data_IF_999007349808
#
_entry.id   IF_999007349808
#
_cell.length_a   1.000
_cell.length_b   1.000
_cell.length_c   1.000
_cell.angle_alpha   90.00
_cell.angle_beta   90.00
_cell.angle_gamma   90.00
#
_symmetry.space_group_name_H-M   'P 1'
#
loop_
_entity.id
_entity.type
_entity.pdbx_description
1 polymer ?
#
# COMPACT_ATOMS: atom_id res chain seq x y z
N UNK A 1 41.32 6.44 10.42
CA UNK A 1 42.30 5.14 10.31
C UNK A 1 41.58 4.74 9.21
N UNK A 2 43.30 3.93 7.98
CA UNK A 2 42.95 3.79 7.22
C UNK A 2 41.79 2.78 6.79
N UNK A 3 40.76 3.29 6.58
CA UNK A 3 39.60 2.18 6.02
C UNK A 3 40.24 1.82 4.26
N UNK A 4 41.00 0.86 4.14
CA UNK A 4 40.90 0.12 2.56
C UNK A 4 40.91 -1.21 3.15
N UNK A 5 39.91 -1.76 2.13
CA UNK A 5 39.58 -3.50 1.65
C UNK A 5 40.68 -4.46 1.95
N UNK A 6 40.22 -5.48 2.77
CA UNK A 6 41.46 -6.62 2.60
C UNK A 6 42.10 -6.80 1.02
N UNK A 7 41.30 -6.90 -0.21
CA UNK A 7 42.27 -6.47 -1.27
C UNK A 7 43.29 -5.50 -1.26
N UNK A 8 42.51 -4.42 -1.04
CA UNK A 8 43.58 -3.09 -1.25
C UNK A 8 45.07 -3.41 -0.28
N UNK A 9 44.58 -3.56 0.76
CA UNK A 9 45.84 -3.98 1.85
C UNK A 9 46.83 -4.88 1.24
N UNK A 10 46.26 -6.05 0.46
CA UNK A 10 47.45 -6.96 0.40
C UNK A 10 47.67 -6.58 -0.74
N UNK A 11 46.78 -5.59 -2.32
CA UNK A 11 47.72 -4.78 -3.17
C UNK A 11 48.72 -3.97 -2.68
N UNK A 12 48.53 -3.05 -1.37
CA UNK A 12 49.44 -2.29 -1.15
C UNK A 12 50.38 -3.37 0.09
N UNK A 13 50.08 -3.83 0.47
CA UNK A 13 51.31 -4.62 0.79
C UNK A 13 52.39 -5.55 -0.04
N UNK A 14 51.45 -5.97 -0.99
CA UNK A 14 52.43 -6.31 -2.51
C UNK A 14 53.30 -5.36 -2.91
N UNK A 15 52.68 -4.30 -3.25
CA UNK A 15 53.18 -3.01 -3.93
C UNK A 15 54.71 -2.67 -2.84
N UNK A 16 54.16 -2.35 -1.88
CA UNK A 16 55.34 -2.27 -0.95
C UNK A 16 56.55 -3.20 -1.10
N UNK A 17 56.49 -4.16 -0.92
CA UNK A 17 57.19 -5.61 -0.65
C UNK A 17 57.57 -5.51 -2.73
N UNK A 18 57.86 -4.71 -3.38
CA UNK A 18 57.78 -4.51 -4.70
C UNK A 18 57.53 -6.07 -5.54
N UNK A 19 56.33 -6.82 -5.33
CA UNK A 19 55.85 -8.15 -5.93
C UNK A 19 55.15 -7.73 -6.92
N UNK A 20 54.89 -8.63 -8.12
CA UNK A 20 53.78 -9.14 -8.93
C UNK A 20 52.69 -9.69 -8.56
N UNK A 21 51.52 -9.62 -8.74
CA UNK A 21 50.82 -10.72 -8.65
C UNK A 21 51.23 -12.10 -8.60
N UNK A 22 52.13 -12.05 -9.71
CA UNK A 22 52.24 -13.84 -9.96
C UNK A 22 53.27 -14.03 -8.63
N UNK A 23 54.36 -13.13 -8.41
CA UNK A 23 54.93 -13.70 -7.30
C UNK A 23 54.48 -13.98 -5.88
N UNK A 24 53.40 -13.16 -5.46
CA UNK A 24 52.39 -13.30 -4.84
C UNK A 24 51.83 -14.88 -4.43
N UNK A 25 51.09 -15.06 -5.71
CA UNK A 25 50.85 -16.13 -6.09
C UNK A 25 51.18 -17.47 -5.91
N UNK A 26 52.62 -17.30 -5.97
CA UNK A 26 53.35 -18.71 -6.41
C UNK A 26 53.37 -19.61 -5.59
N UNK A 27 52.69 -20.95 -5.46
CA UNK A 27 52.55 -21.94 -4.76
C UNK A 27 51.65 -22.19 -3.84
N UNK A 28 50.42 -20.49 -3.32
CA UNK A 28 49.51 -20.27 -2.79
C UNK A 28 48.33 -20.71 -3.77
N UNK A 29 48.11 -19.62 -4.68
CA UNK A 29 46.85 -20.10 -5.44
C UNK A 29 47.48 -19.24 -7.02
N UNK A 30 46.43 -19.05 -7.75
CA UNK A 30 46.65 -18.77 -9.15
C UNK A 30 46.73 -17.25 -9.33
N UNK A 31 47.82 -16.55 -10.16
CA UNK A 31 47.44 -15.02 -10.49
C UNK A 31 46.34 -14.35 -10.33
N UNK A 32 45.28 -15.01 -11.41
CA UNK A 32 44.16 -14.31 -11.52
C UNK A 32 43.04 -14.45 -10.37
N UNK A 33 43.61 -15.37 -9.30
CA UNK A 33 43.17 -15.29 -7.56
C UNK A 33 43.10 -14.23 -7.07
N UNK A 34 44.35 -14.18 -7.18
CA UNK A 34 45.43 -13.31 -6.60
C UNK A 34 44.63 -11.56 -6.78
N UNK A 35 44.50 -11.64 -8.62
CA UNK A 35 43.81 -10.06 -9.13
C UNK A 35 42.24 -10.04 -8.32
N UNK A 36 41.62 -11.69 -8.21
CA UNK A 36 40.13 -11.77 -8.10
C UNK A 36 40.08 -10.65 -6.34
N UNK A 37 41.19 -11.01 -5.96
CA UNK A 37 41.14 -11.05 -3.98
C UNK A 37 41.69 -9.20 -4.12
N UNK A 38 42.63 -8.89 -5.13
CA UNK A 38 42.91 -7.44 -4.78
C UNK A 38 41.85 -6.58 -5.50
N UNK A 39 40.63 -6.87 -6.13
CA UNK A 39 39.82 -5.99 -6.46
C UNK A 39 38.21 -6.32 -5.70
N UNK A 40 38.44 -7.37 -4.55
CA UNK A 40 37.97 -7.78 -3.61
C UNK A 40 36.62 -8.59 -4.14
N UNK A 41 36.62 -9.45 -5.50
CA UNK A 41 35.56 -10.36 -6.23
C UNK A 41 35.95 -11.66 -5.18
N UNK A 42 36.75 -11.47 -4.55
CA UNK A 42 37.05 -12.96 -3.68
C UNK A 42 37.74 -12.66 -2.60
N UNK A 43 37.22 -13.89 -1.60
CA UNK A 43 37.92 -13.91 -0.23
C UNK A 43 38.61 -14.87 -0.17
N UNK A 44 39.86 -14.89 -0.11
CA UNK A 44 40.66 -16.11 0.47
C UNK A 44 40.46 -16.82 1.89
N UNK A 45 40.56 -17.76 1.83
CA UNK A 45 40.43 -18.63 2.82
C UNK A 45 41.16 -18.55 3.84
N UNK A 46 41.01 -18.45 5.40
CA UNK A 46 41.73 -18.63 6.49
C UNK A 46 43.46 -19.07 6.15
N UNK A 47 43.65 -20.28 5.79
CA UNK A 47 44.90 -20.98 5.45
C UNK A 47 45.95 -20.05 3.88
N UNK A 48 44.80 -19.66 3.32
CA UNK A 48 45.30 -19.08 1.86
C UNK A 48 45.98 -17.23 2.48
N UNK A 49 45.08 -16.68 3.37
CA UNK A 49 45.39 -15.38 3.93
C UNK A 49 46.41 -15.52 4.77
N UNK A 50 46.92 -16.65 5.98
CA UNK A 50 47.84 -17.01 6.53
C UNK A 50 49.45 -17.12 5.35
N UNK A 51 49.44 -17.95 4.92
CA UNK A 51 50.11 -17.98 3.59
C UNK A 51 50.65 -16.77 2.96
N UNK A 52 49.62 -15.76 2.06
CA UNK A 52 49.76 -14.29 1.85
C UNK A 52 50.21 -13.63 2.88
N UNK A 53 50.44 -13.35 3.83
CA UNK A 53 50.56 -12.54 5.53
C UNK A 53 52.00 -13.20 5.61
N UNK A 54 52.32 -14.22 5.55
CA UNK A 54 53.79 -14.86 5.77
C UNK A 54 54.41 -14.50 4.72
N UNK A 55 54.24 -14.38 3.29
CA UNK A 55 54.99 -13.85 2.13
C UNK A 55 55.21 -12.71 1.91
N UNK A 56 53.84 -11.51 2.54
CA UNK A 56 54.03 -10.29 2.89
C UNK A 56 54.72 -9.75 3.77
N UNK A 57 55.36 -10.61 4.77
CA UNK A 57 56.06 -10.72 5.82
C UNK A 57 55.15 -9.53 7.05
N UNK A 58 53.98 -9.67 6.94
CA UNK A 58 52.85 -8.70 7.46
C UNK A 58 52.33 -9.49 8.52
N UNK A 59 51.70 -9.08 9.60
CA UNK A 59 50.88 -10.40 11.18
C UNK A 59 49.76 -10.33 10.14
N UNK A 60 49.19 -11.73 10.37
CA UNK A 60 47.95 -11.81 9.83
C UNK A 60 46.69 -11.11 9.76
N UNK A 61 46.80 -10.19 11.55
CA UNK A 61 46.04 -9.54 12.39
C UNK A 61 46.19 -7.96 11.23
N UNK A 62 47.04 -7.45 10.31
CA UNK A 62 47.22 -6.25 9.73
C UNK A 62 45.78 -6.81 8.50
N UNK A 63 45.57 -7.99 7.95
CA UNK A 63 44.87 -8.47 6.93
C UNK A 63 43.44 -8.72 7.73
N UNK A 64 43.46 -9.67 8.69
CA UNK A 64 42.30 -10.10 9.20
C UNK A 64 41.16 -8.70 10.04
N UNK A 65 41.61 -7.63 10.31
CA UNK A 65 40.69 -6.79 10.97
C UNK A 65 39.21 -6.24 10.71
N UNK A 66 39.46 -6.40 8.99
CA UNK A 66 38.03 -6.17 8.53
C UNK A 66 37.29 -7.31 8.09
N UNK A 67 38.04 -8.55 7.96
CA UNK A 67 37.25 -9.97 7.86
C UNK A 67 36.12 -10.27 8.91
N UNK A 68 36.40 -9.79 10.56
CA UNK A 68 35.65 -9.89 11.73
C UNK A 68 34.66 -8.87 11.35
N UNK A 69 34.75 -7.55 10.89
CA UNK A 69 34.08 -6.46 10.86
C UNK A 69 32.97 -6.68 9.73
N UNK A 70 33.46 -6.91 8.45
CA UNK A 70 32.67 -7.73 7.53
C UNK A 70 31.80 -8.87 7.79
N UNK A 71 32.18 -9.88 8.58
CA UNK A 71 31.68 -11.33 9.16
C UNK A 71 29.89 -10.52 9.63
N UNK A 72 31.00 -9.54 10.94
CA UNK A 72 29.72 -9.47 12.16
C UNK A 72 28.57 -8.52 11.29
N UNK A 73 29.19 -7.53 10.47
CA UNK A 73 28.00 -6.45 9.57
C UNK A 73 27.42 -7.81 8.65
N UNK A 74 27.55 -8.61 7.82
CA UNK A 74 26.52 -9.16 7.03
C UNK A 74 25.77 -10.03 7.89
N UNK A 75 26.53 -10.27 9.25
CA UNK A 75 25.38 -11.36 10.24
C UNK A 75 24.41 -10.11 10.66
N UNK A 76 24.52 -9.28 11.18
CA UNK A 76 23.96 -7.82 10.99
C UNK A 76 22.93 -7.30 10.32
N UNK A 77 23.30 -7.25 9.04
CA UNK A 77 22.23 -7.56 8.08
C UNK A 77 21.36 -8.37 7.55
N UNK A 78 21.51 -9.70 8.04
CA UNK A 78 20.71 -10.98 7.68
C UNK A 78 19.98 -10.78 9.02
N UNK A 79 20.56 -10.71 10.51
CA UNK A 79 19.47 -9.78 11.49
C UNK A 79 18.64 -9.17 11.12
N UNK A 80 18.93 -7.89 10.45
CA UNK A 80 17.67 -7.28 10.37
C UNK A 80 17.02 -7.50 8.87
N UNK A 81 17.32 -7.95 8.19
CA UNK A 81 16.07 -8.97 7.39
C UNK A 81 15.20 -9.90 8.17
N UNK A 82 15.64 -10.63 9.24
CA UNK A 82 15.14 -11.35 9.66
C UNK A 82 14.13 -10.79 10.50
N UNK A 83 14.40 -9.69 10.97
CA UNK A 83 13.55 -8.29 12.20
C UNK A 83 12.43 -7.86 11.30
N UNK A 84 12.65 -7.56 9.99
CA UNK A 84 11.56 -7.16 8.98
C UNK A 84 10.62 -8.40 8.86
N UNK A 85 10.71 -9.73 8.83
CA UNK A 85 10.65 -10.38 8.13
C UNK A 85 9.21 -10.62 9.66
N UNK A 86 9.89 -10.34 10.62
CA UNK A 86 9.13 -10.62 12.01
C UNK A 86 8.47 -9.27 12.15
N UNK A 87 7.92 -8.12 11.45
CA UNK A 87 7.50 -7.17 11.73
C UNK A 87 8.18 -5.93 12.37
N UNK A 88 9.55 -6.65 12.86
CA UNK A 88 9.93 -5.64 14.03
C UNK A 88 10.82 -4.64 13.15
N UNK A 89 10.27 -3.67 12.46
CA UNK A 89 10.40 -2.95 11.29
C UNK A 89 11.45 -1.24 12.36
N UNK A 90 11.27 -1.32 13.87
CA UNK A 90 11.97 0.06 14.60
C UNK A 90 13.07 -0.89 14.71
N UNK A 91 13.34 -1.76 15.17
CA UNK A 91 14.58 -2.82 15.90
C UNK A 91 15.68 -3.03 14.54
N UNK A 92 14.78 -3.27 13.20
CA UNK A 92 15.45 -3.62 12.10
C UNK A 92 15.99 -1.84 11.73
N UNK A 93 15.59 -1.19 11.79
CA UNK A 93 15.98 0.44 11.61
C UNK A 93 17.07 0.70 12.51
N UNK A 94 17.10 0.71 13.74
CA UNK A 94 17.76 0.79 14.54
C UNK A 94 19.65 0.32 14.17
N UNK A 95 19.35 -0.78 13.90
CA UNK A 95 20.49 -1.79 13.73
C UNK A 95 21.31 -1.50 12.48
N UNK A 96 20.26 -1.44 11.46
CA UNK A 96 20.54 -0.95 10.25
C UNK A 96 21.43 0.45 10.07
N UNK A 97 20.71 1.29 10.46
CA UNK A 97 21.40 2.45 11.11
C UNK A 97 22.93 2.48 11.90
N UNK A 98 22.92 1.94 12.37
CA UNK A 98 24.24 1.24 13.29
C UNK A 98 25.24 0.47 12.39
N UNK A 99 25.29 0.01 11.20
CA UNK A 99 26.05 -0.51 10.25
C UNK A 99 26.69 0.69 9.48
N UNK A 100 28.29 0.70 9.61
CA UNK A 100 29.02 1.39 9.04
C UNK A 100 29.36 1.02 7.62
N UNK A 101 29.47 1.71 6.39
CA UNK A 101 30.38 1.27 5.49
C UNK A 101 29.89 -0.35 4.87
N UNK A 102 29.08 -0.25 3.92
CA UNK A 102 28.58 -1.59 2.57
C UNK A 102 30.28 -1.12 1.79
N UNK A 103 30.96 -2.24 1.38
CA UNK A 103 30.72 -1.79 -0.18
C UNK A 103 30.30 -1.85 -1.16
N UNK A 104 30.79 -0.98 -2.11
CA UNK A 104 30.06 -1.41 -3.27
C UNK A 104 29.28 -1.78 -4.09
N UNK A 105 29.24 -3.04 -3.79
CA UNK A 105 28.28 -4.88 -4.70
C UNK A 105 27.33 -5.20 -3.27
N UNK A 106 27.44 -4.32 -1.90
CA UNK A 106 26.44 -4.61 -1.19
C UNK A 106 25.21 -3.49 -0.71
N UNK A 107 25.90 -2.38 -1.17
CA UNK A 107 24.87 -1.03 -1.06
C UNK A 107 23.77 -0.66 -1.58
N UNK A 108 23.27 -1.45 -2.66
CA UNK A 108 22.18 -1.03 -3.35
C UNK A 108 20.87 -2.11 -2.47
N UNK A 109 21.36 -3.67 -2.10
CA UNK A 109 20.67 -4.37 -1.33
C UNK A 109 20.48 -3.03 0.61
N UNK A 110 21.49 -2.49 0.86
CA UNK A 110 21.36 -2.41 2.22
C UNK A 110 20.23 -1.04 1.96
N UNK A 111 20.52 -0.18 1.02
CA UNK A 111 19.57 0.71 0.93
C UNK A 111 18.27 0.45 0.24
N UNK A 112 17.89 -0.52 -0.31
CA UNK A 112 16.34 -0.57 -0.74
C UNK A 112 15.78 -1.68 0.47
N UNK A 113 16.95 -1.83 1.15
CA UNK A 113 16.43 -2.98 2.62
C UNK A 113 16.05 -1.61 3.72
N UNK A 114 16.75 -0.58 3.79
CA UNK A 114 16.67 0.42 4.72
C UNK A 114 15.42 1.30 3.99
N UNK A 115 15.26 1.60 3.25
CA UNK A 115 14.26 2.42 2.33
C UNK A 115 13.13 1.82 2.80
N UNK A 116 12.82 0.45 2.81
CA UNK A 116 11.49 -0.61 2.71
C UNK A 116 11.40 -0.44 4.52
N UNK A 117 12.54 -0.27 5.49
CA UNK A 117 12.19 0.16 6.73
C UNK A 117 11.88 1.60 7.26
N UNK A 118 12.22 2.54 6.70
CA UNK A 118 11.28 3.21 6.82
C UNK A 118 10.18 3.92 6.29
N UNK A 119 9.79 3.11 4.77
CA UNK A 119 8.26 3.25 4.74
C UNK A 119 7.41 2.71 5.45
N UNK A 120 7.77 1.39 6.51
CA UNK A 120 6.78 0.41 7.22
C UNK A 120 7.22 1.44 8.49
N UNK A 121 8.01 2.46 8.68
CA UNK A 121 7.86 2.95 10.23
C UNK A 121 7.19 4.63 9.52
N UNK A 122 6.84 4.88 8.91
CA UNK A 122 5.91 6.05 8.02
C UNK A 122 7.00 7.52 8.00
N UNK A 123 8.05 6.93 7.98
CA UNK A 123 9.54 7.75 7.01
C UNK A 123 9.88 7.92 5.97
N UNK A 124 8.64 8.91 4.95
CA UNK A 124 8.47 8.51 3.45
C UNK A 124 9.31 9.25 3.22
N UNK A 125 10.23 10.57 3.44
CA UNK A 125 10.84 11.53 3.18
C UNK A 125 12.20 10.97 3.37
N UNK A 126 12.84 9.95 4.15
CA UNK A 126 13.92 9.67 4.08
C UNK A 126 14.50 8.37 3.54
N UNK A 127 13.22 7.57 3.10
CA UNK A 127 13.21 6.68 2.09
C UNK A 127 13.46 6.95 0.84
N UNK A 128 12.17 8.20 0.19
CA UNK A 128 12.49 9.07 -1.12
C UNK A 128 14.12 9.67 -1.63
N UNK A 129 14.69 10.11 -0.49
CA UNK A 129 15.75 10.68 -0.55
C UNK A 129 17.24 9.38 -0.77
N UNK A 130 16.54 8.65 -0.04
CA UNK A 130 17.45 7.50 0.02
C UNK A 130 17.39 6.67 -1.77
N UNK A 131 16.65 7.02 -1.71
CA UNK A 131 15.97 5.98 -3.36
C UNK A 131 16.30 6.71 -4.57
N UNK A 132 16.57 8.09 -4.41
CA UNK A 132 16.92 9.13 -5.34
C UNK A 132 18.60 9.38 -5.44
N UNK A 133 19.33 8.97 -4.28
CA UNK A 133 20.62 9.21 -4.31
C UNK A 133 21.08 7.56 -4.85
N UNK A 134 20.22 6.24 -4.69
CA UNK A 134 20.55 5.20 -5.65
C UNK A 134 20.38 5.39 -7.11
N UNK A 135 19.24 5.69 -7.17
CA UNK A 135 18.71 5.99 -8.59
C UNK A 135 20.05 6.90 -9.47
N UNK A 136 20.44 8.28 -9.07
CA UNK A 136 21.32 8.88 -9.29
C UNK A 136 22.57 8.10 -9.51
N UNK A 137 23.02 7.35 -8.85
CA UNK A 137 24.60 6.13 -8.47
C UNK A 137 23.96 4.94 -9.65
N UNK A 138 22.93 5.00 -10.09
CA UNK A 138 22.82 3.43 -10.83
C UNK A 138 23.75 3.36 -12.27
N UNK A 139 23.92 4.66 -12.85
CA UNK A 139 25.08 4.14 -13.62
C UNK A 139 24.49 3.53 -14.93
N UNK A 140 23.05 3.58 -15.52
CA UNK A 140 22.67 2.64 -16.55
C UNK A 140 22.40 1.10 -17.17
N UNK A 141 22.68 0.90 -15.56
CA UNK A 141 22.20 -0.50 -14.85
C UNK A 141 20.01 -0.82 -14.79
N UNK A 142 19.76 -0.89 -16.08
CA UNK A 142 18.51 -0.74 -16.55
C UNK A 142 17.56 -1.76 -15.36
N UNK A 143 18.02 -3.07 -14.68
CA UNK A 143 17.12 -3.57 -13.88
C UNK A 143 17.43 -2.93 -12.54
N UNK A 144 18.51 -2.35 -11.92
CA UNK A 144 18.49 -1.52 -10.78
C UNK A 144 17.60 -0.41 -10.82
N UNK A 145 17.99 0.59 -11.72
CA UNK A 145 16.73 1.37 -11.83
C UNK A 145 15.15 1.30 -12.22
N UNK A 146 15.21 0.33 -12.76
CA UNK A 146 13.81 -0.20 -12.61
C UNK A 146 13.18 -0.87 -11.36
N UNK A 147 14.47 -1.33 -10.80
CA UNK A 147 13.38 -1.36 -9.21
C UNK A 147 13.44 -0.07 -8.22
N UNK A 148 14.17 0.61 -8.51
CA UNK A 148 14.39 1.79 -7.70
C UNK A 148 13.13 2.57 -7.75
N UNK A 149 12.62 3.29 -9.41
CA UNK A 149 11.36 3.37 -9.63
C UNK A 149 10.09 1.91 -8.75
N UNK A 150 10.12 1.39 -9.13
CA UNK A 150 9.40 0.66 -8.27
C UNK A 150 9.56 0.56 -6.38
N UNK A 151 10.40 0.73 -5.79
CA UNK A 151 10.30 1.02 -5.01
C UNK A 151 9.72 2.45 -4.21
N UNK A 152 9.92 3.77 -5.15
CA UNK A 152 9.75 5.24 -5.15
C UNK A 152 8.30 5.06 -5.07
N UNK A 153 7.79 4.43 -6.32
CA UNK A 153 6.19 4.84 -6.60
C UNK A 153 5.99 3.65 -4.86
N UNK A 154 6.21 2.34 -4.51
CA UNK A 154 5.58 2.21 -3.60
C UNK A 154 5.43 2.95 -2.27
N UNK A 155 6.94 3.76 -1.95
CA UNK A 155 6.52 4.86 -0.76
C UNK A 155 5.77 6.04 -1.10
N UNK A 156 5.80 6.45 -2.27
CA UNK A 156 4.92 7.60 -2.95
C UNK A 156 3.34 7.16 -2.44
N UNK A 157 3.08 5.93 -3.10
CA UNK A 157 1.68 5.24 -2.93
C UNK A 157 1.10 4.75 -1.07
N UNK A 158 2.01 4.61 -0.43
CA UNK A 158 1.95 4.94 1.02
C UNK A 158 1.76 6.22 1.96
N UNK A 159 2.94 7.01 1.02
CA UNK A 159 2.45 7.80 1.57
C UNK A 159 1.05 9.19 1.16
N UNK A 160 0.28 8.51 0.28
CA UNK A 160 -0.61 8.84 -0.40
C UNK A 160 -0.47 10.11 -1.14
N UNK A 161 0.73 10.30 -1.45
CA UNK A 161 1.18 11.14 -2.66
C UNK A 161 0.57 10.31 -4.06
N UNK A 162 -0.77 9.92 -4.62
CA UNK A 162 -0.43 8.99 -5.71
C UNK A 162 0.17 9.97 -7.18
N UNK A 163 -0.75 10.84 -7.00
CA UNK A 163 0.17 11.46 -8.46
C UNK A 163 1.81 11.17 -8.65
N UNK A 164 2.69 11.41 -8.04
CA UNK A 164 4.20 11.06 -7.28
C UNK A 164 3.93 9.67 -7.47
N UNK A 165 3.22 8.68 -6.88
CA UNK A 165 3.18 7.25 -7.56
C UNK A 165 3.28 7.08 -9.12
N UNK A 166 1.96 7.53 -9.31
CA UNK A 166 1.71 7.57 -11.16
C UNK A 166 3.26 7.79 -11.75
N UNK A 167 3.40 8.49 -11.39
CA UNK A 167 4.86 9.06 -12.32
C UNK A 167 6.01 8.10 -12.51
N UNK A 168 6.50 7.15 -10.87
CA UNK A 168 7.47 6.93 -10.70
C UNK A 168 6.64 5.27 -11.69
N UNK A 169 5.60 5.20 -11.29
CA UNK A 169 4.70 3.64 -11.90
C UNK A 169 4.93 3.76 -13.46
N UNK A 170 4.81 4.98 -13.96
CA UNK A 170 4.98 5.08 -15.68
C UNK A 170 6.18 4.94 -16.09
N UNK A 171 7.55 5.53 -15.30
CA UNK A 171 8.83 5.43 -15.23
C UNK A 171 9.25 3.97 -15.80
N UNK A 172 8.80 3.08 -14.80
CA UNK A 172 9.09 1.48 -14.22
C UNK A 172 8.49 0.98 -15.69
N UNK A 173 7.21 1.34 -16.11
CA UNK A 173 6.09 0.91 -17.01
C UNK A 173 6.83 1.15 -18.48
N UNK A 174 7.67 2.43 -18.90
CA UNK A 174 8.26 2.55 -19.87
C UNK A 174 9.78 1.61 -20.26
N UNK A 175 10.00 1.00 -19.30
CA UNK A 175 10.89 -0.02 -19.04
C UNK A 175 10.91 -1.41 -19.32
N UNK A 176 9.47 -1.70 -18.94
CA UNK A 176 9.19 -3.41 -18.85
C UNK A 176 9.67 -4.30 -19.82
N UNK A 177 9.60 -3.89 -21.23
CA UNK A 177 9.54 -4.55 -22.44
C UNK A 177 11.45 -4.50 -22.55
N UNK A 178 11.87 -3.28 -21.94
CA UNK A 178 13.73 -3.42 -21.53
C UNK A 178 14.34 -4.42 -20.56
N UNK A 179 13.57 -4.43 -20.26
CA UNK A 179 14.35 -5.32 -18.93
C UNK A 179 13.74 -6.93 -18.76
N UNK A 180 12.92 -7.25 -19.96
CA UNK A 180 12.52 -8.45 -20.03
C UNK A 180 11.78 -9.09 -18.35
N UNK A 181 10.97 -8.02 -18.03
CA UNK A 181 10.13 -8.19 -17.14
C UNK A 181 9.29 -9.28 -17.14
N UNK A 182 9.38 -10.54 -16.03
CA UNK A 182 8.42 -11.56 -16.45
C UNK A 182 7.23 -11.37 -16.41
N UNK A 183 5.80 -11.74 -16.83
CA UNK A 183 4.33 -11.47 -17.05
C UNK A 183 3.63 -11.08 -15.28
N UNK A 184 4.58 -12.19 -14.38
CA UNK A 184 4.23 -12.00 -12.91
C UNK A 184 4.83 -10.03 -12.60
N UNK A 185 5.89 -9.86 -12.85
CA UNK A 185 6.24 -8.59 -12.10
C UNK A 185 5.46 -7.18 -13.17
N UNK A 186 5.34 -7.53 -14.76
CA UNK A 186 4.10 -6.82 -15.35
C UNK A 186 3.26 -6.63 -14.79
N UNK A 187 1.93 -7.68 -14.37
CA UNK A 187 1.09 -7.25 -13.92
C UNK A 187 1.05 -7.10 -12.63
N UNK A 188 1.32 -6.90 -11.76
CA UNK A 188 1.91 -6.50 -10.08
C UNK A 188 2.17 -4.88 -10.45
N UNK A 189 3.11 -4.34 -11.46
CA UNK A 189 3.17 -3.27 -11.50
C UNK A 189 1.48 -2.84 -12.54
N UNK A 190 1.07 -3.30 -13.64
CA UNK A 190 -0.22 -2.75 -14.10
C UNK A 190 -1.50 -2.93 -13.17
N UNK A 191 -1.02 -3.82 -12.37
CA UNK A 191 -2.03 -3.50 -10.64
C UNK A 191 -2.06 -2.51 -10.08
N UNK A 192 -0.57 -1.63 -9.48
CA UNK A 192 -0.24 -0.91 -8.88
C UNK A 192 -1.04 0.47 -9.86
N UNK A 193 -0.59 0.44 -10.29
CA UNK A 193 -0.82 1.78 -11.99
C UNK A 193 -2.19 1.47 -11.82
N UNK A 194 -3.46 0.33 -11.87
CA UNK A 194 -4.71 0.80 -11.87
C UNK A 194 -5.55 1.24 -10.46
N UNK A 195 -4.30 0.61 -9.41
CA UNK A 195 -5.24 1.06 -8.29
C UNK A 195 -5.16 2.51 -7.51
N UNK A 196 -3.58 2.92 -8.35
CA UNK A 196 -3.14 4.34 -8.36
C UNK A 196 -4.31 5.34 -9.13
N UNK A 197 -4.71 4.80 -10.35
CA UNK A 197 -5.56 5.79 -10.86
C UNK A 197 -7.51 5.84 -10.56
N UNK A 198 -7.51 4.42 -9.70
CA UNK A 198 -8.48 4.18 -8.74
C UNK A 198 -8.69 5.47 -7.64
N UNK A 199 -7.46 5.27 -6.70
CA UNK A 199 -7.27 6.02 -5.95
C UNK A 199 -7.98 7.85 -6.70
N UNK A 200 -7.40 8.10 -7.56
CA UNK A 200 -7.71 9.63 -8.10
C UNK A 200 -8.43 9.57 -8.82
N UNK A 201 -9.52 8.85 -8.82
CA UNK A 201 -11.22 8.61 -9.24
C UNK A 201 -11.27 9.03 -11.15
N UNK A 202 -10.08 8.30 -11.65
CA UNK A 202 -9.87 8.58 -12.89
C UNK A 202 -10.33 6.97 -13.36
N UNK A 203 -11.14 6.67 -13.39
CA UNK A 203 -11.60 5.05 -13.54
C UNK A 203 -11.53 4.41 -14.93
N UNK A 204 -11.53 5.21 -15.70
CA UNK A 204 -11.55 4.48 -17.26
C UNK A 204 -10.19 3.78 -17.00
N UNK A 205 -9.14 4.77 -17.25
CA UNK A 205 -7.69 4.13 -16.83
C UNK A 205 -7.61 3.49 -16.07
N UNK A 206 -8.25 3.06 -14.76
CA UNK A 206 -7.73 1.94 -13.78
C UNK A 206 -8.48 0.80 -14.07
N UNK A 207 -9.59 1.06 -14.87
CA UNK A 207 -10.37 -0.84 -15.26
C UNK A 207 -9.31 -0.95 -16.50
N UNK A 208 -8.50 0.01 -17.44
CA UNK A 208 -7.59 -0.91 -18.35
C UNK A 208 -6.75 -1.04 -17.75
N UNK A 209 -5.95 -0.50 -16.97
CA UNK A 209 -4.64 -0.98 -16.54
C UNK A 209 -5.11 -2.34 -15.57
N UNK A 210 -6.05 -2.63 -15.16
CA UNK A 210 -6.74 -3.77 -14.33
C UNK A 210 -6.95 -4.78 -15.25
N UNK A 211 -7.26 -4.62 -15.99
CA UNK A 211 -8.07 -5.88 -17.23
C UNK A 211 -6.77 -6.33 -17.99
N UNK A 212 -5.63 -5.24 -18.41
CA UNK A 212 -4.40 -5.51 -18.81
C UNK A 212 -3.78 -6.73 -17.52
N UNK A 213 -3.66 -5.79 -16.28
CA UNK A 213 -3.23 -6.80 -15.65
C UNK A 213 -3.51 -8.31 -15.56
N UNK A 214 -4.59 -8.70 -15.93
CA UNK A 214 -5.55 -9.36 -15.81
C UNK A 214 -5.18 -9.99 -16.92
N UNK A 215 -5.14 -10.19 -18.43
CA UNK A 215 -4.63 -10.94 -19.33
C UNK A 215 -3.16 -11.35 -19.29
N UNK A 216 -2.25 -10.76 -18.73
CA UNK A 216 -0.72 -10.95 -18.75
C UNK A 216 -1.20 -12.24 -17.78
N UNK A 217 -1.67 -12.38 -16.74
CA UNK A 217 -1.29 -12.93 -16.06
C UNK A 217 -2.90 -14.71 -15.66
N UNK A 218 -3.88 -14.48 -16.90
CA UNK A 218 -4.66 -14.97 -16.69
C UNK A 218 -4.73 -17.17 -16.37
N UNK A 219 -3.49 -17.39 -16.89
CA UNK A 219 -3.03 -18.71 -16.85
C UNK A 219 -2.42 -19.39 -15.40
N UNK A 220 -1.85 -18.07 -14.75
CA UNK A 220 -0.99 -18.80 -13.76
C UNK A 220 -1.35 -17.35 -12.96
N UNK A 221 -2.83 -16.24 -12.59
CA UNK A 221 -3.25 -16.01 -11.29
C UNK A 221 -3.40 -16.91 -9.82
N UNK A 222 -3.02 -16.60 -8.83
CA UNK A 222 -3.61 -17.25 -7.72
C UNK A 222 -5.25 -16.38 -7.81
N UNK A 223 -5.62 -17.40 -7.22
CA UNK A 223 -7.15 -17.41 -6.81
C UNK A 223 -7.48 -16.25 -6.00
N UNK A 224 -6.56 -16.02 -5.23
CA UNK A 224 -6.47 -14.90 -4.15
C UNK A 224 -6.62 -13.51 -4.97
N UNK A 225 -5.49 -13.09 -5.58
CA UNK A 225 -4.99 -12.23 -6.08
C UNK A 225 -6.19 -11.80 -7.29
N UNK A 226 -6.80 -12.96 -7.95
CA UNK A 226 -7.77 -12.54 -8.50
C UNK A 226 -9.38 -12.17 -7.99
N UNK A 227 -9.63 -12.56 -6.78
CA UNK A 227 -10.33 -12.18 -6.09
C UNK A 227 -10.40 -10.67 -5.89
N UNK A 228 -9.18 -10.13 -5.29
CA UNK A 228 -8.79 -8.73 -5.07
C UNK A 228 -8.62 -7.93 -6.52
N UNK A 229 -8.40 -8.53 -7.23
CA UNK A 229 -8.59 -7.79 -8.62
C UNK A 229 -9.77 -7.75 -9.48
N UNK A 230 -11.03 -8.50 -8.85
CA UNK A 230 -12.32 -8.24 -9.40
C UNK A 230 -13.21 -7.59 -8.09
N UNK A 231 -12.35 -7.91 -6.96
CA UNK A 231 -13.37 -6.63 -5.78
C UNK A 231 -12.88 -4.85 -6.55
N UNK A 232 -11.46 -5.28 -6.93
CA UNK A 232 -11.47 -3.22 -7.00
C UNK A 232 -11.45 -2.82 -8.02
N UNK A 233 -11.73 -4.04 -9.41
CA UNK A 233 -12.79 -3.94 -10.50
C UNK A 233 -13.83 -3.25 -10.16
N UNK A 234 -14.76 -3.82 -9.46
CA UNK A 234 -16.06 -3.61 -8.88
C UNK A 234 -16.49 -2.49 -8.11
N UNK A 235 -15.46 -2.07 -7.48
CA UNK A 235 -15.13 -0.97 -6.50
C UNK A 235 -15.30 0.52 -7.59
N UNK A 236 -14.09 0.28 -8.91
CA UNK A 236 -13.46 1.52 -9.78
C UNK A 236 -15.29 1.56 -10.71
N UNK A 237 -15.77 0.33 -11.05
CA UNK A 237 -16.91 0.34 -11.82
C UNK A 237 -17.98 1.25 -11.01
N UNK A 238 -18.47 0.86 -9.46
CA UNK A 238 -19.44 1.63 -9.16
C UNK A 238 -19.13 2.88 -8.44
N UNK A 239 -17.80 3.68 -8.96
CA UNK A 239 -17.05 4.82 -8.61
C UNK A 239 -17.55 5.44 -9.75
N UNK A 240 -17.58 5.13 -11.16
CA UNK A 240 -17.96 5.50 -12.39
C UNK A 240 -19.16 5.32 -13.07
N UNK A 241 -19.90 4.82 -11.57
CA UNK A 241 -21.76 5.22 -11.87
C UNK A 241 -21.73 3.61 -13.16
N UNK A 242 -20.93 2.84 -13.24
CA UNK A 242 -21.21 1.28 -14.36
C UNK A 242 -21.80 0.72 -13.33
N UNK A 243 -22.91 0.34 -13.28
CA UNK A 243 -23.30 -0.21 -11.58
C UNK A 243 -23.45 -1.89 -12.59
N UNK A 244 -23.81 -2.06 -13.68
CA UNK A 244 -24.14 -3.68 -14.84
C UNK A 244 -22.69 -4.01 -14.42
N UNK A 245 -21.41 -3.74 -14.72
CA UNK A 245 -20.29 -4.42 -14.45
C UNK A 245 -20.06 -3.98 -13.09
N UNK A 246 -19.82 -3.50 -11.87
CA UNK A 246 -19.74 -3.54 -10.61
C UNK A 246 -20.77 -4.72 -9.86
N UNK A 247 -21.39 -4.63 -10.35
CA UNK A 247 -21.95 -6.21 -9.74
C UNK A 247 -21.28 -7.17 -10.29
N UNK A 248 -21.61 -7.21 -11.49
CA UNK A 248 -20.59 -8.38 -12.28
C UNK A 248 -19.48 -8.61 -11.66
N UNK A 249 -18.56 -7.89 -11.05
CA UNK A 249 -17.30 -8.39 -10.70
C UNK A 249 -17.14 -8.30 -9.37
N UNK A 250 -18.15 -8.20 -8.66
CA UNK A 250 -18.75 -8.34 -7.21
C UNK A 250 -19.02 -9.92 -7.37
N UNK A 251 -19.92 -10.07 -7.87
CA UNK A 251 -20.23 -11.75 -7.93
C UNK A 251 -19.20 -12.63 -8.05
N UNK A 252 -18.55 -12.28 -8.93
CA UNK A 252 -16.87 -12.90 -9.32
C UNK A 252 -16.13 -12.92 -7.76
N UNK A 253 -16.04 -11.63 -7.50
CA UNK A 253 -15.00 -11.91 -6.18
C UNK A 253 -15.65 -12.43 -4.90
N UNK A 254 -17.06 -12.10 -5.12
CA UNK A 254 -17.42 -13.29 -3.75
C UNK A 254 -17.47 -14.65 -4.25
N UNK A 255 -17.30 -15.19 -4.76
CA UNK A 255 -17.66 -16.85 -5.13
C UNK A 255 -16.26 -17.25 -5.28
N UNK A 256 -15.03 -16.13 -5.63
CA UNK A 256 -14.02 -16.63 -5.55
C UNK A 256 -13.21 -16.87 -3.85
N UNK A 257 -14.09 -15.50 -3.16
CA UNK A 257 -13.56 -15.60 -2.12
C UNK A 257 -14.37 -16.38 -0.71
N UNK A 258 -15.42 -16.64 -1.07
CA UNK A 258 -16.33 -17.81 -0.71
C UNK A 258 -15.71 -19.47 -0.83
N UNK A 259 -15.35 -19.66 -2.71
CA UNK A 259 -14.29 -20.95 -2.22
C UNK A 259 -12.99 -21.07 -1.20
N UNK A 260 -12.23 -19.78 -1.45
CA UNK A 260 -11.11 -19.55 -0.30
C UNK A 260 -11.16 -19.93 1.04
N UNK A 261 -12.40 -20.06 1.41
CA UNK A 261 -13.01 -20.08 2.92
C UNK A 261 -12.52 -18.48 3.14
N UNK A 262 -12.18 -17.42 2.96
CA UNK A 262 -12.66 -15.96 3.33
C UNK A 262 -13.48 -15.61 3.22
N UNK A 263 -14.29 -16.02 4.13
CA UNK A 263 -15.89 -15.76 4.32
C UNK A 263 -16.58 -14.12 5.00
N UNK A 264 -15.12 -14.05 5.55
CA UNK A 264 -14.76 -12.29 5.89
C UNK A 264 -15.27 -11.23 4.94
N UNK A 265 -14.08 -11.43 4.04
CA UNK A 265 -14.04 -10.82 2.63
C UNK A 265 -15.59 -10.88 1.78
N UNK A 266 -15.96 -12.27 1.44
CA UNK A 266 -16.62 -12.95 0.85
C UNK A 266 -18.17 -12.02 1.50
N UNK A 267 -18.45 -11.83 2.69
CA UNK A 267 -19.41 -11.02 3.10
C UNK A 267 -19.81 -9.42 3.03
N UNK A 268 -18.70 -8.62 3.14
CA UNK A 268 -17.94 -7.90 2.86
C UNK A 268 -18.58 -7.27 0.95
N UNK A 269 -17.84 -8.14 0.49
CA UNK A 269 -18.25 -7.75 -1.28
C UNK A 269 -19.94 -8.16 -1.12
N UNK A 270 -20.19 -8.59 -0.30
CA UNK A 270 -21.74 -9.57 -0.82
C UNK A 270 -22.77 -8.49 0.06
N UNK A 271 -22.16 -7.67 0.92
CA UNK A 271 -22.89 -6.42 1.09
C UNK A 271 -22.62 -5.41 -0.18
N UNK A 272 -21.81 -5.35 -0.37
CA UNK A 272 -21.30 -3.69 -2.01
C UNK A 272 -22.69 -4.40 -2.64
N UNK A 273 -22.68 -5.74 -3.04
CA UNK A 273 -23.31 -6.19 -4.05
C UNK A 273 -24.87 -5.77 -3.73
N UNK A 274 -25.71 -5.90 -2.54
CA UNK A 274 -26.50 -5.42 -2.22
C UNK A 274 -26.90 -4.45 -2.53
N UNK A 275 -26.01 -3.53 -2.06
CA UNK A 275 -26.26 -2.17 -2.48
C UNK A 275 -26.27 -1.37 -4.16
N UNK A 276 -25.78 -1.83 -4.86
CA UNK A 276 -25.36 -2.22 -6.21
C UNK A 276 -27.14 -2.64 -6.77
N UNK A 277 -27.16 -3.76 -6.43
CA UNK A 277 -28.70 -4.20 -6.45
C UNK A 277 -29.88 -3.49 -6.36
N UNK A 278 -29.75 -2.88 -5.66
CA UNK A 278 -30.86 -1.98 -4.80
C UNK A 278 -30.90 -0.67 -5.79
N UNK A 279 -29.52 -0.02 -6.17
CA UNK A 279 -28.98 1.20 -6.97
C UNK A 279 -29.68 0.72 -8.34
N UNK A 280 -29.31 0.16 -9.15
CA UNK A 280 -29.06 -0.09 -10.33
C UNK A 280 -30.66 -0.85 -10.98
N UNK A 281 -31.39 -2.11 -10.19
CA UNK A 281 -32.36 -2.69 -10.71
C UNK A 281 -33.64 -2.57 -9.53
N UNK A 282 -33.72 -1.45 -9.20
CA UNK A 282 -34.84 -1.43 -8.15
C UNK A 282 -34.85 -2.74 -7.00
N UNK A 283 -34.08 -3.56 -7.35
CA UNK A 283 -33.98 -5.03 -6.26
C UNK A 283 -34.10 -4.71 -4.81
N UNK A 284 -35.01 -3.89 -4.27
CA UNK A 284 -35.17 -3.21 -2.71
C UNK A 284 -35.26 -5.03 -2.04
N UNK A 285 -36.08 -5.57 -2.55
CA UNK A 285 -36.20 -6.74 -1.47
C UNK A 285 -34.85 -8.09 -1.34
N UNK A 286 -34.55 -8.00 -2.88
CA UNK A 286 -33.29 -9.15 -2.83
C UNK A 286 -32.13 -8.59 -1.92
N UNK A 287 -32.16 -7.10 -2.44
CA UNK A 287 -31.07 -6.35 -1.47
C UNK A 287 -31.23 -6.63 0.00
N UNK A 288 -32.60 -6.35 0.75
CA UNK A 288 -32.79 -6.72 1.90
C UNK A 288 -32.22 -8.16 2.09
N UNK A 289 -32.71 -8.48 1.64
CA UNK A 289 -32.40 -10.42 1.76
C UNK A 289 -31.70 -10.29 1.99
N UNK A 290 -30.32 -10.29 1.15
CA UNK A 290 -28.87 -10.20 1.51
C UNK A 290 -28.05 -9.41 2.44
N UNK A 291 -28.53 -8.13 3.02
CA UNK A 291 -28.17 -7.61 4.06
C UNK A 291 -28.39 -8.35 5.61
N UNK A 292 -29.59 -8.70 5.68
CA UNK A 292 -30.01 -9.48 6.59
C UNK A 292 -29.38 -10.83 6.93
N UNK A 293 -29.09 -11.70 5.88
CA UNK A 293 -28.35 -12.73 5.58
C UNK A 293 -26.78 -12.55 6.16
N UNK A 294 -25.96 -11.16 5.76
CA UNK A 294 -24.76 -10.49 6.37
C UNK A 294 -25.04 -10.26 7.78
N UNK A 295 -26.01 -9.63 8.18
CA UNK A 295 -26.20 -9.47 9.32
C UNK A 295 -26.47 -10.54 10.40
N UNK A 296 -27.08 -11.68 10.27
CA UNK A 296 -26.88 -12.75 10.93
C UNK A 296 -25.61 -13.15 11.44
N UNK A 297 -24.46 -13.26 10.09
CA UNK A 297 -23.44 -14.10 10.32
C UNK A 297 -22.64 -12.94 10.79
N UNK A 298 -22.85 -11.81 10.90
CA UNK A 298 -21.94 -11.19 11.81
C UNK A 298 -22.55 -11.00 13.32
N UNK A 299 -23.81 -11.32 13.40
CA UNK A 299 -24.51 -11.80 14.80
C UNK A 299 -23.96 -12.83 15.76
N UNK A 300 -23.75 -13.83 14.53
CA UNK A 300 -22.97 -15.41 14.98
C UNK A 300 -21.69 -15.27 15.50
N UNK A 301 -20.89 -14.19 14.80
CA UNK A 301 -19.47 -13.92 15.27
C UNK A 301 -19.17 -12.89 16.32
N UNK A 302 -20.57 -12.16 17.07
CA UNK A 302 -20.72 -10.82 17.77
C UNK A 302 -19.50 -10.36 17.05
N UNK A 303 -19.49 -9.68 15.86
CA UNK A 303 -18.90 -8.61 15.20
C UNK A 303 -19.80 -7.47 15.54
N UNK A 304 -19.76 -6.67 16.94
CA UNK A 304 -20.45 -5.49 16.75
C UNK A 304 -20.28 -4.54 15.56
N UNK A 305 -19.11 -4.15 15.25
CA UNK A 305 -18.83 -3.20 14.16
C UNK A 305 -19.21 -3.51 12.87
N UNK A 306 -19.31 -4.62 12.18
CA UNK A 306 -19.82 -5.08 11.07
C UNK A 306 -21.30 -5.13 10.87
N UNK A 307 -21.60 -5.50 12.25
CA UNK A 307 -23.24 -5.19 12.04
C UNK A 307 -23.91 -3.62 11.59
N UNK A 308 -23.35 -2.60 12.57
CA UNK A 308 -23.44 -1.27 12.48
C UNK A 308 -22.82 -0.96 11.11
N UNK A 309 -22.20 -1.79 10.35
CA UNK A 309 -22.26 -1.14 8.87
C UNK A 309 -22.93 -1.69 7.97
N UNK A 310 -23.59 -2.53 8.19
CA UNK A 310 -24.63 -3.59 7.41
C UNK A 310 -25.46 -2.66 7.68
N UNK A 311 -26.13 -1.98 9.09
CA UNK A 311 -27.57 -1.53 9.39
C UNK A 311 -27.39 -0.34 8.72
N UNK A 312 -26.03 0.60 8.57
CA UNK A 312 -25.98 1.50 7.36
C UNK A 312 -26.26 1.08 6.06
N UNK A 313 -26.15 0.40 5.71
CA UNK A 313 -25.89 0.10 4.48
C UNK A 313 -27.79 -0.64 4.04
N UNK A 314 -28.34 -1.34 5.05
CA UNK A 314 -29.91 -1.44 5.10
C UNK A 314 -30.32 -0.43 4.75
N UNK A 315 -29.99 0.44 6.02
CA UNK A 315 -30.60 2.46 5.71
C UNK A 315 -30.69 2.66 4.80
N UNK A 316 -29.82 2.46 4.34
CA UNK A 316 -29.32 3.02 2.78
C UNK A 316 -30.42 3.00 1.58
N UNK A 317 -30.26 1.30 1.57
CA UNK A 317 -31.48 0.74 0.68
C UNK A 317 -32.91 1.12 1.10
N UNK A 318 -33.32 1.49 2.59
CA UNK A 318 -34.55 1.30 3.05
C UNK A 318 -34.74 3.13 2.61
N UNK A 319 -34.09 3.91 2.46
CA UNK A 319 -33.84 5.03 1.78
C UNK A 319 -34.35 5.19 0.70
N UNK A 320 -33.92 4.23 0.03
CA UNK A 320 -34.48 4.35 -1.45
C UNK A 320 -35.70 3.87 -1.83
N UNK A 321 -35.93 2.73 -0.78
CA UNK A 321 -37.14 1.80 -0.51
C UNK A 321 -38.45 3.57 -0.17
N UNK A 322 -38.11 4.45 0.81
CA UNK A 322 -38.63 5.85 1.08
C UNK A 322 -39.32 5.24 1.92
N UNK A 323 -38.81 4.38 2.74
CA UNK A 323 -39.01 3.66 4.29
C UNK A 323 -37.76 4.53 5.60
N UNK A 324 -38.15 5.68 5.36
CA UNK A 324 -37.19 6.93 5.70
C UNK A 324 -37.26 6.67 7.44
N UNK A 325 -38.49 5.77 7.88
CA UNK A 325 -38.69 6.52 9.50
C UNK A 325 -37.90 5.07 9.90
N UNK A 326 -37.95 3.46 9.32
CA UNK A 326 -37.05 3.00 10.02
C UNK A 326 -35.62 2.57 10.01
N UNK A 327 -35.48 3.33 8.47
CA UNK A 327 -33.99 3.82 7.97
C UNK A 327 -33.21 4.42 9.05
N UNK A 328 -33.88 5.80 10.15
CA UNK A 328 -33.77 6.62 11.33
C UNK A 328 -33.23 5.92 12.15
N UNK A 329 -34.27 4.83 12.86
CA UNK A 329 -34.19 3.45 13.80
C UNK A 329 -32.30 3.10 13.78
N UNK A 330 -32.57 2.54 12.25
CA UNK A 330 -31.49 1.81 12.12
C UNK A 330 -30.03 2.57 12.08
N UNK A 331 -29.72 3.63 11.28
CA UNK A 331 -28.55 4.50 11.45
C UNK A 331 -28.62 4.97 13.13
N UNK A 332 -29.45 5.26 14.06
CA UNK A 332 -29.12 5.83 15.29
C UNK A 332 -28.24 4.37 15.96
N UNK A 333 -29.47 3.21 15.86
CA UNK A 333 -28.47 1.94 16.41
C UNK A 333 -26.96 2.07 15.81
N UNK A 334 -26.87 1.88 14.76
CA UNK A 334 -25.28 1.63 14.09
C UNK A 334 -24.63 3.08 14.49
N UNK A 335 -24.89 3.85 15.02
CA UNK A 335 -23.92 5.27 15.66
C UNK A 335 -23.25 4.71 16.83
N UNK A 336 -24.25 3.23 17.53
CA UNK A 336 -24.03 2.91 19.01
C UNK A 336 -22.75 1.48 18.78
N UNK A 337 -23.06 1.02 17.49
CA UNK A 337 -22.37 -0.08 17.45
C UNK A 337 -21.10 0.02 16.43
N UNK A 338 -20.76 1.24 15.72
CA UNK A 338 -20.05 1.89 15.53
C UNK A 338 -18.40 2.22 16.22
N UNK A 339 -17.60 1.56 16.75
CA UNK A 339 -16.46 2.15 17.63
C UNK A 339 -15.29 2.51 17.00
N UNK A 340 -14.71 3.61 17.05
CA UNK A 340 -13.19 3.90 16.62
C UNK A 340 -13.24 4.38 15.44
N UNK A 341 -13.94 4.20 14.05
CA UNK A 341 -14.19 4.52 12.97
C UNK A 341 -14.82 5.91 12.61
N UNK A 342 -13.94 7.40 12.83
CA UNK A 342 -14.30 8.33 12.46
C UNK A 342 -14.93 8.59 11.01
N UNK A 343 -14.70 8.22 10.02
CA UNK A 343 -15.22 8.24 8.76
C UNK A 343 -16.19 7.48 8.65
N UNK A 344 -16.59 6.21 9.27
CA UNK A 344 -18.13 5.55 9.37
C UNK A 344 -19.17 6.34 10.12
N UNK A 345 -18.60 6.78 11.14
CA UNK A 345 -19.71 8.18 12.04
C UNK A 345 -19.70 9.29 11.12
N UNK A 346 -18.73 9.42 10.55
CA UNK A 346 -19.25 10.77 9.74
C UNK A 346 -20.08 10.33 8.60
N UNK A 347 -20.11 9.29 7.79
CA UNK A 347 -21.01 9.17 6.83
C UNK A 347 -22.47 8.51 7.68
N UNK A 348 -22.63 7.95 9.07
CA UNK A 348 -24.08 7.79 9.19
C UNK A 348 -24.42 8.78 9.98
N UNK A 349 -23.62 9.74 10.59
CA UNK A 349 -24.07 11.09 10.45
C UNK A 349 -24.54 11.83 9.15
N UNK A 350 -23.77 11.85 8.01
CA UNK A 350 -24.40 12.44 6.67
C UNK A 350 -25.61 11.87 6.26
N UNK A 351 -26.23 10.24 6.42
CA UNK A 351 -27.24 10.09 6.30
C UNK A 351 -28.47 10.10 6.96
N UNK A 352 -27.98 10.41 7.87
CA UNK A 352 -28.94 10.49 9.21
C UNK A 352 -29.28 12.09 8.72
N UNK A 353 -28.62 12.56 8.24
CA UNK A 353 -28.70 14.19 8.19
C UNK A 353 -29.88 14.38 6.81
N UNK A 354 -29.52 13.57 5.61
CA UNK A 354 -30.30 13.12 4.64
C UNK A 354 -31.58 12.81 4.73
N UNK A 355 -31.66 12.05 5.72
CA UNK A 355 -33.14 11.04 6.30
C UNK A 355 -33.85 12.21 6.81
N UNK A 356 -33.62 12.75 7.81
CA UNK A 356 -34.09 14.03 8.38
C UNK A 356 -34.38 15.22 7.93
N UNK A 357 -33.60 15.53 6.28
CA UNK A 357 -33.90 16.55 5.36
C UNK A 357 -35.69 16.06 5.29
N UNK A 358 -35.35 14.62 4.31
CA UNK A 358 -36.26 14.02 3.56
C UNK A 358 -37.77 13.65 4.53
N UNK A 359 -37.77 14.27 5.94
CA UNK A 359 -38.55 13.78 7.09
C UNK A 359 -39.04 15.51 7.24
N UNK A 360 -38.29 16.25 6.68
CA UNK A 360 -38.19 18.09 6.78
C UNK A 360 -38.10 18.34 8.53
N UNK A 361 -36.92 17.51 8.99
CA UNK A 361 -36.74 17.98 10.23
C UNK A 361 -35.45 18.71 10.48
N UNK A 362 -35.61 20.07 9.84
CA UNK A 362 -34.49 20.75 9.47
C UNK A 362 -33.62 20.59 10.03
N UNK A 363 -33.48 20.84 12.25
CA UNK A 363 -32.61 21.66 12.84
C UNK A 363 -32.33 20.23 13.49
N UNK A 364 -32.39 19.14 13.12
CA UNK A 364 -31.79 17.73 13.41
C UNK A 364 -30.78 17.41 11.80
N UNK A 365 -30.92 17.25 10.92
CA UNK A 365 -30.61 17.15 9.87
C UNK A 365 -29.58 18.39 10.08
N UNK A 366 -29.51 19.15 10.26
CA UNK A 366 -28.27 20.74 10.04
C UNK A 366 -27.08 19.98 11.35
N UNK A 367 -27.32 19.86 12.41
CA UNK A 367 -27.09 19.04 14.03
C UNK A 367 -25.91 17.42 13.12
N UNK A 368 -26.61 16.74 12.33
CA UNK A 368 -25.98 15.78 12.03
C UNK A 368 -25.21 16.06 11.10
N UNK A 369 -25.15 17.09 10.11
CA UNK A 369 -24.15 16.85 9.14
C UNK A 369 -23.23 17.94 9.43
N UNK A 370 -23.14 19.21 10.57
CA UNK A 370 -22.07 19.52 11.37
C UNK A 370 -21.77 18.14 11.72
N UNK A 371 -21.90 17.35 12.35
CA UNK A 371 -21.28 16.54 13.14
C UNK A 371 -20.31 15.76 11.85
N UNK A 372 -20.87 15.49 10.30
CA UNK A 372 -20.11 14.92 9.36
C UNK A 372 -19.35 15.95 9.04
N UNK A 373 -19.69 16.80 9.17
CA UNK A 373 -18.03 17.76 8.17
C UNK A 373 -17.14 18.01 9.14
N UNK A 374 -16.94 18.01 10.19
CA UNK A 374 -16.17 18.06 11.46
C UNK A 374 -15.21 16.80 11.45
N UNK A 375 -16.23 15.79 11.47
CA UNK A 375 -14.97 14.41 11.35
C UNK A 375 -14.64 14.34 10.34
N UNK A 376 -14.98 14.56 8.98
CA UNK A 376 -14.39 14.68 7.65
C UNK A 376 -13.38 15.65 7.40
N UNK A 377 -13.61 17.03 7.98
CA UNK A 377 -12.17 18.25 8.46
C UNK A 377 -11.30 17.62 9.16
N UNK A 378 -11.83 16.77 9.70
CA UNK A 378 -10.78 16.38 11.21
C UNK A 378 -9.61 14.94 10.40
N UNK A 379 -9.91 14.49 9.48
CA UNK A 379 -9.38 13.64 8.78
C UNK A 379 -9.13 13.95 7.56
N UNK A 380 -8.98 15.07 7.11
CA UNK A 380 -8.77 15.68 5.90
C UNK A 380 -9.28 14.62 4.83
N UNK A 381 -10.01 14.10 4.78
CA UNK A 381 -11.26 13.55 3.96
C UNK A 381 -11.98 14.38 2.92
N UNK A 382 -11.58 14.49 1.86
CA UNK A 382 -11.75 15.52 0.72
C UNK A 382 -13.28 14.69 0.01
N UNK A 383 -13.50 14.22 -0.33
CA UNK A 383 -14.09 13.48 -0.89
C UNK A 383 -15.71 13.74 0.23
N UNK A 384 -15.82 12.64 1.32
CA UNK A 384 -16.77 12.67 2.07
C UNK A 384 -17.27 14.68 2.74
N UNK A 385 -16.01 15.47 2.67
CA UNK A 385 -16.49 17.04 2.51
C UNK A 385 -17.53 17.28 1.54
N UNK A 386 -16.61 16.50 0.55
CA UNK A 386 -17.51 17.39 -1.02
C UNK A 386 -19.05 17.14 -0.84
N UNK A 387 -19.48 15.79 -0.38
CA UNK A 387 -20.46 15.07 -0.35
C UNK A 387 -21.66 15.74 0.73
N UNK A 388 -20.83 15.96 1.93
CA UNK A 388 -21.62 16.38 2.89
C UNK A 388 -22.01 18.28 2.70
N UNK A 389 -21.23 19.00 2.07
CA UNK A 389 -21.15 20.15 1.60
C UNK A 389 -22.66 20.55 0.69
N UNK A 390 -21.98 19.54 -0.56
CA UNK A 390 -23.39 19.49 -1.35
C UNK A 390 -24.65 19.51 -0.67
N UNK A 391 -25.11 18.66 0.05
CA UNK A 391 -26.17 18.26 1.34
C UNK A 391 -26.31 19.57 1.70
N UNK A 392 -25.78 20.23 2.15
CA UNK A 392 -25.19 21.23 3.25
C UNK A 392 -26.34 22.53 1.96
N UNK A 393 -26.08 22.78 0.48
CA UNK A 393 -26.58 23.61 0.37
C UNK A 393 -27.79 23.43 -0.04
N UNK A 394 -28.35 22.37 -0.11
CA UNK A 394 -29.56 21.95 -0.49
C UNK A 394 -30.47 22.45 0.89
N UNK A 395 -29.84 21.97 1.84
CA UNK A 395 -30.27 22.21 3.35
C UNK A 395 -30.61 23.48 3.79
N UNK A 396 -29.80 24.50 3.43
CA UNK A 396 -29.90 25.55 3.76
C UNK A 396 -30.55 26.52 2.87
N UNK A 397 -30.84 26.08 1.15
CA UNK A 397 -32.04 26.42 0.31
C UNK A 397 -33.45 26.61 1.03
N UNK A 398 -33.78 25.37 1.44
CA UNK A 398 -34.95 24.73 2.25
C UNK A 398 -35.26 25.32 3.39
N UNK A 399 -33.93 25.97 4.51
CA UNK A 399 -34.39 26.09 5.71
C UNK A 399 -34.66 28.05 5.04
N UNK A 400 -33.68 28.56 4.57
CA UNK A 400 -33.99 29.97 3.80
C UNK A 400 -35.88 29.61 4.04
N UNK A 401 -36.37 29.08 2.91
CA UNK A 401 -36.97 28.73 2.24
C UNK A 401 -38.50 28.74 3.76
N UNK A 402 -38.27 27.96 4.56
CA UNK A 402 -38.91 27.42 5.51
C UNK A 402 -38.98 28.81 6.41
N UNK A 403 -38.11 29.27 6.63
CA UNK A 403 -38.62 30.74 7.47
C UNK A 403 -38.66 31.68 6.77
N UNK A 404 -38.83 31.74 5.58
CA UNK A 404 -39.80 32.73 4.63
C UNK A 404 -41.50 32.78 5.23
N UNK A 405 -41.52 31.53 4.87
CA UNK A 405 -42.83 31.41 5.25
C UNK A 405 -43.60 31.25 6.38
N UNK A 406 -42.69 30.26 7.53
CA UNK A 406 -42.90 30.55 9.28
C UNK A 406 -43.11 31.77 9.65
N UNK A 407 -42.05 32.97 9.09
CA UNK A 407 -42.70 34.40 9.23
C UNK A 407 -43.40 34.95 8.57
N UNK A 408 -44.28 34.34 7.21
CA UNK A 408 -45.14 35.05 6.59
C UNK A 408 -46.56 34.72 6.96
N UNK A 409 -46.92 33.55 7.99
CA UNK A 409 -48.26 32.97 8.59
C UNK A 409 -48.22 33.91 9.46
N UNK A 410 -46.94 34.74 10.55
CA UNK A 410 -47.13 35.41 11.91
C UNK A 410 -47.60 36.72 11.52
N UNK A 411 -47.58 37.47 10.42
CA UNK A 411 -47.95 38.79 9.34
C UNK A 411 -49.63 38.84 9.45
N UNK A 412 -50.10 37.13 8.78
CA UNK A 412 -51.54 37.63 8.58
C UNK A 412 -52.48 36.67 9.50
N UNK A 413 -52.28 36.21 10.83
CA UNK A 413 -53.38 36.32 11.42
C UNK A 413 -53.25 37.62 12.66
#
# INVERSE_FOLDING_TARGET
MNNSSLGERIKKARKESEMTQNDLARGIVTSSMICQIENGKAYPSYKVLAALADRLARPIEYFVSDTETNVRQRSSFTLAKALMASGSYAKAYSLLKSMQDFGQGEAEEFHMTMAKCCQELGKYDEAIEMLDRLLAESHGNLHQVFTIYLRLGEVAEHSGQYQLALYHWKKAYEMLDRVEADPFDRAQLLTSIGNTYHRLGVSQEAVLYLQQAFEERKEKVSLEDLGQMFLTLSLTYHDSNNFDQASLFSERAHAIFRSLNHFDLATEVKLSLAVLMAKQHGKIDEALQILDECTERYMKQDDRYNIGLTQLETAFVLQMAGETGTAISLVRESLDLITGDDLELARAHRLLADLYRAEHRLKDAINHLSQSLHLYQKHGHSVGMMEAMHLSVSLYQEWEQFRKHSFGELITA
#
